data_IF_073081885172
#
_entry.id   IF_073081885172
#
_cell.length_a   1.000
_cell.length_b   1.000
_cell.length_c   1.000
_cell.angle_alpha   90.00
_cell.angle_beta   90.00
_cell.angle_gamma   90.00
#
_symmetry.space_group_name_H-M   'P 1'
#
loop_
_entity.id
_entity.type
_entity.pdbx_description
1 polymer ?
#
# COMPACT_ATOMS: atom_id res chain seq x y z
N UNK A 1 -28.11 -19.11 -5.23
CA UNK A 1 -27.16 -17.75 -6.21
C UNK A 1 -26.46 -17.49 -5.22
N UNK A 2 -25.13 -17.27 -5.44
CA UNK A 2 -23.84 -16.67 -4.86
C UNK A 2 -23.83 -15.44 -4.72
N UNK A 3 -24.01 -14.54 -3.62
CA UNK A 3 -24.03 -12.91 -3.46
C UNK A 3 -22.63 -12.51 -3.97
N UNK A 4 -21.52 -13.30 -3.74
CA UNK A 4 -20.07 -13.07 -4.25
C UNK A 4 -19.41 -12.87 -5.00
N UNK A 5 -20.42 -12.92 -6.66
CA UNK A 5 -20.21 -12.83 -8.10
C UNK A 5 -20.22 -11.39 -8.14
N UNK A 6 -20.68 -10.28 -7.41
CA UNK A 6 -20.34 -8.86 -8.20
C UNK A 6 -20.30 -7.61 -7.22
N UNK A 7 -18.78 -7.22 -7.19
CA UNK A 7 -18.63 -6.87 -8.52
C UNK A 7 -16.87 -6.41 -8.57
N UNK A 8 -16.62 -7.12 -9.89
CA UNK A 8 -14.95 -6.43 -9.79
C UNK A 8 -15.38 -5.63 -10.96
N UNK A 9 -15.70 -4.25 -10.69
CA UNK A 9 -15.63 -3.07 -11.31
C UNK A 9 -14.49 -2.70 -12.13
N UNK A 10 -14.81 -3.04 -13.17
CA UNK A 10 -13.28 -2.43 -13.88
C UNK A 10 -12.66 -1.57 -13.36
N UNK A 11 -11.55 -1.17 -12.65
CA UNK A 11 -11.43 0.20 -12.25
C UNK A 11 -10.87 1.14 -13.28
N UNK A 12 -11.38 2.34 -13.40
CA UNK A 12 -11.45 3.28 -14.43
C UNK A 12 -9.96 4.04 -14.50
N UNK A 13 -9.34 3.52 -15.58
CA UNK A 13 -8.09 3.93 -15.51
C UNK A 13 -7.38 5.40 -14.93
N UNK A 14 -6.58 5.29 -13.67
CA UNK A 14 -5.99 6.88 -13.22
C UNK A 14 -5.09 7.54 -14.64
N UNK A 15 -5.60 8.41 -14.87
CA UNK A 15 -4.86 9.07 -16.08
C UNK A 15 -3.46 9.70 -15.19
N UNK A 16 -2.53 9.28 -15.99
CA UNK A 16 -1.45 10.13 -15.81
C UNK A 16 -0.44 8.68 -14.85
N UNK A 17 -0.49 7.56 -14.60
CA UNK A 17 -0.15 6.71 -13.56
C UNK A 17 0.72 5.98 -14.43
N UNK A 18 1.15 6.13 -15.68
CA UNK A 18 1.99 5.71 -16.63
C UNK A 18 2.65 6.08 -16.75
N UNK A 19 3.18 7.73 -16.37
CA UNK A 19 3.87 8.90 -16.29
C UNK A 19 5.27 8.25 -14.72
N UNK A 20 4.90 8.05 -13.84
CA UNK A 20 5.32 7.36 -12.61
C UNK A 20 6.35 6.86 -13.23
N UNK A 21 7.46 7.38 -12.92
CA UNK A 21 9.05 6.40 -13.18
C UNK A 21 9.18 5.48 -12.23
N UNK A 22 9.96 4.43 -12.31
CA UNK A 22 10.10 3.37 -11.98
C UNK A 22 11.31 3.75 -11.28
N UNK A 23 11.55 2.67 -9.74
CA UNK A 23 12.62 3.03 -9.49
C UNK A 23 13.49 2.37 -10.00
N UNK A 24 15.21 2.85 -10.09
CA UNK A 24 16.16 2.51 -10.30
C UNK A 24 17.07 0.88 -9.31
N UNK A 25 16.95 -0.33 -10.31
CA UNK A 25 17.57 -1.18 -9.84
C UNK A 25 16.64 -2.45 -9.26
N UNK A 26 16.92 -3.30 -8.34
CA UNK A 26 15.71 -4.23 -8.25
C UNK A 26 15.20 -3.97 -6.41
N UNK A 27 14.84 -3.44 -5.75
CA UNK A 27 14.20 -3.04 -4.58
C UNK A 27 13.74 -4.71 -4.25
N UNK A 28 13.59 -5.07 -2.69
CA UNK A 28 13.36 -6.21 -2.28
C UNK A 28 12.27 -6.52 -2.18
N UNK A 29 12.35 -7.88 -1.95
CA UNK A 29 10.37 -8.25 -1.92
C UNK A 29 9.96 -8.42 -0.06
N UNK A 30 10.30 -7.82 0.69
CA UNK A 30 9.63 -7.01 1.88
C UNK A 30 10.22 -5.60 1.90
N UNK A 31 9.96 -4.79 2.52
CA UNK A 31 9.99 -3.67 2.49
C UNK A 31 9.31 -2.86 4.09
N UNK A 32 10.30 -2.76 4.63
CA UNK A 32 10.02 -2.52 6.52
C UNK A 32 9.31 -0.88 6.64
N UNK A 33 8.48 -0.99 6.87
CA UNK A 33 7.51 0.85 7.09
C UNK A 33 7.89 0.70 8.61
N UNK A 34 8.58 2.15 9.11
CA UNK A 34 8.59 2.55 10.49
C UNK A 34 6.85 3.14 11.14
N UNK A 35 6.86 2.93 12.34
CA UNK A 35 5.29 3.37 12.73
C UNK A 35 5.06 4.75 12.37
N UNK A 36 6.19 5.46 12.66
CA UNK A 36 6.04 7.20 12.28
C UNK A 36 5.69 7.27 10.67
N UNK A 37 6.17 6.38 9.90
CA UNK A 37 6.23 6.59 8.75
C UNK A 37 4.44 6.53 8.41
N UNK A 38 3.85 5.37 8.84
CA UNK A 38 2.39 5.40 8.69
C UNK A 38 1.45 6.45 9.78
N UNK A 39 2.10 6.76 10.62
CA UNK A 39 1.08 7.75 11.20
C UNK A 39 1.45 8.73 10.63
N UNK A 40 1.92 9.25 10.04
CA UNK A 40 2.30 10.50 9.20
C UNK A 40 1.51 10.58 8.02
N UNK A 41 1.54 9.12 6.93
CA UNK A 41 0.72 8.83 5.76
C UNK A 41 -0.56 8.88 6.05
N UNK A 42 -1.22 8.19 7.15
CA UNK A 42 -2.53 8.44 7.76
C UNK A 42 -2.85 9.82 7.74
N UNK A 43 -1.93 10.83 8.43
CA UNK A 43 -2.68 11.92 8.99
C UNK A 43 -2.64 13.10 7.49
N UNK A 44 -1.86 12.50 6.51
CA UNK A 44 -1.77 13.17 5.65
C UNK A 44 -2.70 13.18 4.33
N UNK A 45 -3.43 11.58 4.36
CA UNK A 45 -4.63 11.17 3.78
C UNK A 45 -6.00 12.00 4.54
N UNK A 46 -6.17 11.36 5.88
CA UNK A 46 -6.92 12.61 6.09
C UNK A 46 -7.44 13.66 5.83
N UNK A 47 -6.06 14.68 5.67
CA UNK A 47 -6.31 16.41 5.48
C UNK A 47 -6.34 16.18 3.96
N UNK A 48 -6.14 15.09 2.90
CA UNK A 48 -5.98 15.13 1.43
C UNK A 48 -7.88 15.06 1.68
N UNK A 49 -8.16 14.07 2.03
CA UNK A 49 -9.60 13.64 1.91
C UNK A 49 -10.14 14.62 2.22
N UNK A 50 -10.12 15.58 3.15
CA UNK A 50 -10.99 16.50 3.65
C UNK A 50 -11.14 18.00 2.31
N UNK A 51 -10.48 17.21 1.40
CA UNK A 51 -10.70 18.40 0.35
C UNK A 51 -9.94 17.78 -1.38
N UNK A 52 -11.47 16.42 -1.04
CA UNK A 52 -11.06 15.81 -2.15
C UNK A 52 -10.14 14.90 -3.25
N UNK A 53 -9.30 15.11 -2.70
CA UNK A 53 -7.85 14.22 -2.72
C UNK A 53 -7.45 12.99 -2.39
N UNK A 54 -7.06 11.79 -3.14
CA UNK A 54 -6.76 10.41 -2.61
C UNK A 54 -5.54 10.18 -2.40
N UNK A 55 -4.78 9.97 -2.07
CA UNK A 55 -3.80 8.85 -1.67
C UNK A 55 -3.42 7.56 -1.91
N UNK A 56 -3.03 6.90 -3.09
CA UNK A 56 -3.14 5.46 -3.32
C UNK A 56 -1.82 5.23 -3.21
N UNK A 57 -1.02 4.50 -2.64
CA UNK A 57 0.02 3.67 -2.60
C UNK A 57 0.05 2.52 -3.98
N UNK A 58 1.10 2.84 -4.19
CA UNK A 58 1.35 2.45 -5.75
C UNK A 58 2.80 1.63 -5.72
N UNK A 59 3.25 0.46 -6.23
CA UNK A 59 4.57 0.03 -6.72
C UNK A 59 4.92 0.19 -7.88
N UNK A 60 6.23 1.11 -7.42
CA UNK A 60 7.20 1.36 -8.63
C UNK A 60 8.00 0.26 -9.09
N UNK A 61 8.10 -0.85 -9.32
CA UNK A 61 8.27 -2.26 -10.08
C UNK A 61 7.47 -1.92 -10.94
N UNK A 62 6.42 -2.58 -10.38
CA UNK A 62 5.07 -2.87 -11.08
C UNK A 62 4.33 -2.01 -12.23
N UNK A 63 4.02 -0.34 -12.02
CA UNK A 63 3.71 0.65 -11.92
C UNK A 63 1.82 0.14 -11.95
N UNK A 64 1.79 0.04 -10.77
CA UNK A 64 0.47 -0.69 -10.20
C UNK A 64 -0.13 -0.31 -9.17
N UNK A 65 -0.83 0.57 -8.76
CA UNK A 65 -1.66 0.00 -7.21
C UNK A 65 -1.41 -0.54 -6.14
N UNK A 66 -0.88 -0.37 -4.55
CA UNK A 66 -1.33 -1.52 -4.02
C UNK A 66 -2.81 -1.96 -4.07
N UNK A 67 -2.32 -2.89 -3.23
CA UNK A 67 -3.73 -3.39 -2.47
C UNK A 67 -3.74 -3.46 -0.68
N UNK A 68 -4.21 -1.94 -0.42
CA UNK A 68 -4.78 -1.03 0.51
C UNK A 68 -6.14 -1.12 0.93
N UNK A 69 -7.03 -2.01 0.76
CA UNK A 69 -8.46 -2.03 1.66
C UNK A 69 -8.77 -3.14 2.59
N UNK A 70 -7.89 -4.06 2.54
CA UNK A 70 -8.05 -5.11 4.27
C UNK A 70 -7.13 -4.44 5.25
N UNK A 71 -8.05 -4.23 6.40
CA UNK A 71 -7.21 -3.52 7.63
C UNK A 71 -5.48 -4.71 7.75
N UNK A 72 -4.85 -3.94 8.23
CA UNK A 72 -3.30 -4.81 8.36
C UNK A 72 -3.66 -5.92 8.94
N UNK A 73 -3.51 -6.75 8.18
CA UNK A 73 -3.34 -8.07 9.35
C UNK A 73 -2.23 -8.35 9.80
N UNK A 74 -2.22 -8.14 11.13
CA UNK A 74 -1.09 -7.87 11.59
C UNK A 74 0.07 -6.82 11.51
N UNK A 75 1.04 -7.42 11.05
CA UNK A 75 2.16 -6.50 10.33
C UNK A 75 2.41 -6.14 9.11
N UNK A 76 1.45 -6.59 8.63
CA UNK A 76 0.89 -6.44 6.72
C UNK A 76 0.22 -5.50 6.69
N UNK A 77 0.85 -4.40 5.94
CA UNK A 77 0.06 -2.79 5.43
C UNK A 77 -0.15 -2.93 3.74
N UNK A 78 0.66 -3.45 3.09
CA UNK A 78 0.38 -3.40 1.15
C UNK A 78 1.10 -4.49 1.00
N UNK A 79 0.34 -4.80 -0.26
CA UNK A 79 0.62 -6.05 -1.60
C UNK A 79 0.60 -5.47 -2.67
N UNK A 80 1.56 -5.91 -2.93
CA UNK A 80 1.72 -5.70 -4.82
C UNK A 80 0.51 -6.44 -5.83
N UNK A 81 -0.60 -6.76 -6.10
CA UNK A 81 -0.84 -7.87 -6.74
C UNK A 81 -0.43 -8.21 -7.99
N UNK A 82 0.67 -7.64 -8.82
CA UNK A 82 1.13 -7.94 -9.88
C UNK A 82 2.69 -9.12 -9.39
N UNK A 83 3.53 -8.75 -8.36
CA UNK A 83 4.89 -8.70 -8.01
C UNK A 83 4.57 -9.70 -6.19
N UNK A 84 3.39 -9.21 -5.94
CA UNK A 84 3.24 -10.40 -4.19
C UNK A 84 4.14 -10.01 -3.08
N UNK A 85 4.97 -8.72 -3.90
CA UNK A 85 6.34 -7.81 -2.59
C UNK A 85 4.76 -7.03 -1.84
N UNK A 86 6.32 -6.90 -0.48
CA UNK A 86 4.90 -6.53 1.02
C UNK A 86 5.33 -5.55 1.54
N UNK A 87 5.00 -4.90 2.15
CA UNK A 87 5.35 -3.86 2.92
C UNK A 87 5.05 -3.94 4.60
N UNK A 88 5.61 -4.47 5.58
CA UNK A 88 5.49 -4.85 6.59
C UNK A 88 5.50 -3.64 7.84
N UNK A 89 5.27 -3.49 8.84
CA UNK A 89 5.19 -2.92 10.13
C UNK A 89 6.47 -3.16 10.95
N UNK A 90 7.64 -1.95 11.07
CA UNK A 90 8.86 -3.57 12.05
C UNK A 90 9.78 -1.63 12.10
N UNK A 91 11.10 -1.98 12.63
CA UNK A 91 11.98 -1.19 12.78
C UNK A 91 13.18 -2.09 11.62
N UNK A 92 13.77 -0.90 11.54
CA UNK A 92 14.70 -1.59 10.02
C UNK A 92 15.38 -2.37 10.79
N UNK A 93 15.79 -2.82 12.30
CA UNK A 93 16.27 -4.19 12.37
C UNK A 93 15.87 -5.17 12.29
N UNK A 94 14.41 -5.31 11.57
CA UNK A 94 13.67 -6.79 11.80
C UNK A 94 13.28 -7.32 13.15
N UNK A 95 13.35 -6.59 13.95
CA UNK A 95 12.42 -6.86 15.10
C UNK A 95 10.61 -6.34 14.66
N UNK A 96 10.08 -6.87 14.56
CA UNK A 96 8.42 -6.37 14.64
C UNK A 96 8.62 -6.33 15.90
N UNK A 97 7.96 -5.25 16.60
CA UNK A 97 7.21 -4.69 17.89
C UNK A 97 6.52 -5.54 18.24
N UNK A 98 6.53 -6.75 19.10
CA UNK A 98 5.61 -7.45 19.82
C UNK A 98 4.76 -6.54 20.69
N UNK A 99 3.34 -6.31 20.60
CA UNK A 99 2.61 -5.57 21.46
C UNK A 99 2.56 -6.37 22.00
N UNK A 100 3.51 -5.71 23.61
CA UNK A 100 2.85 -6.05 24.80
C UNK A 100 1.51 -4.69 25.34
N UNK A 101 0.35 -5.90 25.28
CA UNK A 101 -0.56 -5.98 26.37
C UNK A 101 -0.18 -5.31 27.26
#
# INVERSE_FOLDING_TARGET
MDPFKQAVRKSERIPGIDTIQGLAGSPPKINVISYKVMEAEHLLQQAWNAINIAIIPYCYKCKSPLDWHSPPDGYKVFTCPTCNRQWVLGEKNGKTKKNTN
#
